data_IF_066097927440
#
_entry.id   IF_066097927440
#
_cell.length_a   1.000
_cell.length_b   1.000
_cell.length_c   1.000
_cell.angle_alpha   90.00
_cell.angle_beta   90.00
_cell.angle_gamma   90.00
#
_symmetry.space_group_name_H-M   'P 1'
#
loop_
_entity.id
_entity.type
_entity.pdbx_description
1 polymer ?
#
# COMPACT_ATOMS: atom_id res chain seq x y z
N UNK A 1 -25.81 -4.45 -17.91
CA UNK A 1 -25.73 -3.03 -17.86
C UNK A 1 -24.12 -2.79 -18.21
N UNK A 2 -24.02 -1.63 -19.14
CA UNK A 2 -22.44 -1.44 -19.53
C UNK A 2 -22.13 -0.82 -18.38
N UNK A 3 -20.55 -0.88 -18.48
CA UNK A 3 -19.63 -0.09 -17.05
C UNK A 3 -19.78 1.01 -17.44
N UNK A 4 -20.36 1.76 -15.97
CA UNK A 4 -21.15 3.25 -16.26
C UNK A 4 -19.69 4.05 -16.19
N UNK A 5 -20.13 4.78 -17.06
CA UNK A 5 -18.65 5.81 -17.67
C UNK A 5 -18.23 6.23 -16.28
N UNK A 6 -19.25 6.18 -15.37
CA UNK A 6 -18.30 6.74 -13.79
C UNK A 6 -17.18 5.72 -13.53
N UNK A 7 -17.04 5.10 -13.24
CA UNK A 7 -16.05 3.96 -13.27
C UNK A 7 -14.77 4.02 -14.01
N UNK A 8 -14.73 4.46 -15.03
CA UNK A 8 -13.53 4.73 -16.12
C UNK A 8 -12.78 6.16 -16.07
N UNK A 9 -14.28 7.11 -15.51
CA UNK A 9 -13.38 8.34 -15.28
C UNK A 9 -13.08 8.21 -13.63
N UNK A 10 -13.76 7.62 -12.23
CA UNK A 10 -12.66 7.63 -11.63
C UNK A 10 -11.46 7.04 -11.37
N UNK A 11 -11.35 6.03 -12.41
CA UNK A 11 -9.84 5.17 -12.73
C UNK A 11 -9.07 6.78 -13.19
N UNK A 12 -9.31 7.35 -14.28
CA UNK A 12 -9.05 7.96 -14.72
C UNK A 12 -8.48 9.13 -13.48
N UNK A 13 -9.51 10.10 -13.25
CA UNK A 13 -8.99 10.65 -12.15
C UNK A 13 -8.27 10.59 -11.19
N UNK A 14 -8.69 9.43 -10.72
CA UNK A 14 -7.63 9.26 -9.33
C UNK A 14 -6.19 8.73 -9.68
N UNK A 15 -5.82 8.43 -11.08
CA UNK A 15 -4.38 8.24 -11.69
C UNK A 15 -3.81 9.92 -11.68
N UNK A 16 -4.92 10.74 -12.35
CA UNK A 16 -4.47 12.08 -12.70
C UNK A 16 -4.07 12.35 -11.05
N UNK A 17 -4.78 12.49 -10.04
CA UNK A 17 -5.21 13.03 -8.93
C UNK A 17 -3.45 12.61 -8.22
N UNK A 18 -3.02 11.03 -8.12
CA UNK A 18 -1.96 10.77 -8.08
C UNK A 18 -0.98 11.21 -8.65
N UNK A 19 -0.99 11.57 -9.78
CA UNK A 19 0.12 12.09 -10.56
C UNK A 19 0.34 13.59 -9.83
N UNK A 20 -0.49 14.01 -9.90
CA UNK A 20 -0.49 15.52 -9.50
C UNK A 20 -0.09 15.74 -8.03
N UNK A 21 -0.53 14.81 -7.29
CA UNK A 21 -0.19 14.66 -5.90
C UNK A 21 1.25 14.49 -5.76
N UNK A 22 1.93 13.61 -6.20
CA UNK A 22 3.06 12.95 -6.60
C UNK A 22 4.34 14.46 -6.71
N UNK A 23 3.34 15.04 -7.75
CA UNK A 23 4.49 15.92 -8.01
C UNK A 23 5.03 17.17 -7.39
N UNK A 24 3.47 17.46 -6.44
CA UNK A 24 3.32 18.84 -5.72
C UNK A 24 4.03 18.20 -4.19
N UNK A 25 4.00 17.20 -4.08
CA UNK A 25 4.74 16.74 -2.86
C UNK A 25 6.08 16.68 -3.03
N UNK A 26 6.83 16.29 -4.43
CA UNK A 26 8.50 16.18 -4.93
C UNK A 26 8.92 17.59 -4.66
N UNK A 27 7.95 18.54 -5.30
CA UNK A 27 8.20 20.00 -5.54
C UNK A 27 8.36 20.66 -4.18
N UNK A 28 7.42 20.33 -3.12
CA UNK A 28 7.76 20.88 -1.66
C UNK A 28 8.79 20.10 -1.42
N UNK A 29 9.21 19.01 -1.18
CA UNK A 29 10.65 18.44 -0.70
C UNK A 29 11.64 18.64 -1.34
N UNK A 30 11.43 19.78 -2.76
CA UNK A 30 12.77 20.07 -3.36
C UNK A 30 13.61 20.46 -2.51
N UNK A 31 15.08 20.15 -2.27
CA UNK A 31 15.88 20.75 -1.33
C UNK A 31 16.07 19.85 0.40
N UNK A 32 14.62 18.86 0.53
CA UNK A 32 14.84 17.86 1.67
C UNK A 32 15.99 16.64 1.31
N UNK A 33 17.24 16.72 2.09
CA UNK A 33 17.94 15.94 2.05
C UNK A 33 18.16 14.33 2.59
N UNK A 34 18.74 13.87 1.49
CA UNK A 34 18.74 12.52 1.72
C UNK A 34 19.31 11.82 3.31
N UNK A 35 19.71 12.67 3.99
CA UNK A 35 20.21 12.36 5.20
C UNK A 35 18.69 12.89 6.10
N UNK A 36 18.06 13.78 5.49
CA UNK A 36 16.62 14.02 6.37
C UNK A 36 15.51 12.57 6.07
N UNK A 37 15.41 11.94 4.88
CA UNK A 37 14.64 10.58 4.59
C UNK A 37 15.47 9.56 5.57
N UNK A 38 16.68 9.28 5.83
CA UNK A 38 17.48 8.22 6.29
C UNK A 38 17.12 8.66 7.89
N UNK A 39 16.96 10.10 8.74
CA UNK A 39 16.66 9.88 10.26
C UNK A 39 14.92 9.31 10.32
N UNK A 40 14.63 10.10 9.09
CA UNK A 40 13.08 9.76 9.08
C UNK A 40 13.04 8.12 9.37
N UNK A 41 13.31 7.42 8.11
CA UNK A 41 13.24 6.06 7.81
C UNK A 41 13.85 5.02 9.20
N UNK A 42 14.79 5.64 9.46
CA UNK A 42 15.44 5.01 10.83
C UNK A 42 14.31 4.71 11.66
N UNK A 43 13.95 5.87 12.21
CA UNK A 43 12.33 5.79 12.99
C UNK A 43 11.36 4.85 12.66
N UNK A 44 10.98 5.23 11.54
CA UNK A 44 9.81 4.70 10.77
C UNK A 44 9.74 3.33 10.03
N UNK A 45 10.57 2.93 10.09
CA UNK A 45 11.24 1.38 9.70
C UNK A 45 10.30 0.31 10.09
N UNK A 46 9.65 -0.11 9.49
CA UNK A 46 8.65 -1.24 9.60
C UNK A 46 7.50 -0.76 10.92
N UNK A 47 6.90 0.28 10.68
CA UNK A 47 6.02 0.66 11.71
C UNK A 47 4.61 1.53 10.83
N UNK A 48 3.48 0.86 10.94
CA UNK A 48 2.40 1.17 10.66
C UNK A 48 2.61 3.00 10.37
N UNK A 49 2.64 3.42 8.99
CA UNK A 49 2.39 4.86 8.78
C UNK A 49 0.62 5.34 9.90
N UNK A 50 0.22 4.92 9.76
CA UNK A 50 -1.47 4.91 10.22
C UNK A 50 -1.24 5.65 12.02
N UNK A 51 -0.74 4.86 13.01
CA UNK A 51 -0.55 4.56 14.07
C UNK A 51 0.64 4.48 14.76
N UNK A 52 1.59 4.29 13.83
CA UNK A 52 3.14 4.06 14.49
C UNK A 52 3.50 2.77 15.41
N UNK A 53 2.73 1.77 15.64
CA UNK A 53 2.50 0.67 15.84
C UNK A 53 3.37 -0.46 14.96
N UNK A 54 4.27 -1.35 15.51
CA UNK A 54 5.74 -1.97 14.89
C UNK A 54 4.06 -3.13 13.74
N UNK A 55 4.91 -2.94 12.83
CA UNK A 55 4.40 -3.93 11.35
C UNK A 55 5.10 -5.32 11.97
N UNK A 56 4.15 -6.31 11.69
CA UNK A 56 4.26 -8.19 11.97
C UNK A 56 4.14 -8.18 10.38
N UNK A 57 5.53 -9.31 9.89
CA UNK A 57 5.91 -9.61 8.63
C UNK A 57 5.20 -10.66 8.54
N UNK A 58 4.17 -11.27 7.68
CA UNK A 58 3.33 -12.17 7.57
C UNK A 58 3.31 -12.93 6.14
N UNK A 59 4.03 -14.21 6.04
CA UNK A 59 3.88 -15.06 4.70
C UNK A 59 2.87 -16.06 4.48
N UNK A 60 2.04 -15.18 3.49
CA UNK A 60 0.72 -15.68 2.83
C UNK A 60 1.09 -16.37 1.32
N UNK A 61 0.79 -17.59 1.16
CA UNK A 61 0.73 -17.91 -0.42
C UNK A 61 2.18 -17.56 -1.37
N UNK A 62 3.17 -17.46 -0.57
CA UNK A 62 4.48 -16.83 -0.88
C UNK A 62 3.85 -15.45 -1.42
N UNK A 63 3.26 -14.70 -0.71
CA UNK A 63 3.38 -13.63 -1.01
C UNK A 63 3.83 -13.12 0.79
N UNK A 64 4.73 -12.05 0.85
CA UNK A 64 5.11 -11.27 2.14
C UNK A 64 3.93 -10.37 2.22
N UNK A 65 3.44 -9.93 3.74
CA UNK A 65 2.59 -8.87 3.70
C UNK A 65 2.99 -8.52 4.54
N UNK A 66 2.82 -6.83 5.29
CA UNK A 66 2.91 -6.19 6.67
C UNK A 66 2.12 -6.66 7.08
N UNK A 67 1.26 -6.29 8.39
CA UNK A 67 0.02 -6.30 9.07
C UNK A 67 0.29 -5.43 10.53
N UNK A 68 -0.12 -4.26 10.26
CA UNK A 68 -0.17 -3.04 11.89
C UNK A 68 -0.74 -4.22 13.13
N UNK A 69 0.43 -4.08 14.03
CA UNK A 69 -0.19 -4.85 15.09
C UNK A 69 -1.13 -4.41 15.81
N UNK A 70 -1.24 -3.82 15.59
CA UNK A 70 -2.67 -2.48 16.31
C UNK A 70 -3.99 -2.17 15.69
N UNK A 71 -3.84 -1.26 14.51
CA UNK A 71 -4.92 -1.01 13.65
C UNK A 71 -5.13 -1.76 12.81
N UNK A 72 -4.82 -2.77 12.24
CA UNK A 72 -5.16 -3.92 11.74
C UNK A 72 -4.71 -3.47 10.63
N UNK A 73 -4.30 -2.72 9.76
CA UNK A 73 -3.94 -2.27 8.45
C UNK A 73 -3.09 -3.06 7.92
N UNK A 74 -3.06 -3.27 6.71
CA UNK A 74 -2.06 -4.05 5.70
C UNK A 74 -0.99 -3.13 4.64
N UNK A 75 0.07 -3.63 4.76
CA UNK A 75 0.99 -2.79 4.28
C UNK A 75 1.58 -4.02 2.54
N UNK A 76 1.32 -4.01 1.51
CA UNK A 76 1.84 -4.36 0.58
C UNK A 76 3.16 -3.76 0.00
N UNK A 77 4.40 -4.15 -0.20
CA UNK A 77 5.44 -3.73 -0.98
C UNK A 77 5.25 -3.86 -2.24
N UNK A 78 6.58 -2.88 -3.09
CA UNK A 78 6.20 -2.73 -4.38
C UNK A 78 6.60 -4.25 -5.16
N UNK A 79 5.80 -4.83 -6.01
CA UNK A 79 5.69 -6.11 -6.30
C UNK A 79 4.58 -7.40 -5.59
N UNK A 80 4.42 -6.81 -4.40
CA UNK A 80 3.55 -7.83 -4.02
C UNK A 80 2.28 -8.03 -4.23
N UNK A 81 2.02 -6.38 -4.38
CA UNK A 81 0.55 -6.42 -5.32
C UNK A 81 0.49 -7.45 -6.27
N UNK A 82 1.21 -7.23 -7.62
CA UNK A 82 1.14 -8.11 -8.30
C UNK A 82 1.47 -9.33 -8.11
N UNK A 83 1.99 -10.06 -6.89
CA UNK A 83 1.88 -11.13 -6.57
C UNK A 83 0.85 -11.96 -6.27
N UNK A 84 -0.15 -10.81 -5.45
CA UNK A 84 -1.24 -10.87 -5.40
C UNK A 84 -2.42 -11.40 -6.31
N UNK A 85 -2.34 -10.70 -7.45
CA UNK A 85 -3.07 -9.91 -9.18
C UNK A 85 -2.82 -11.17 -9.30
N UNK A 86 -1.68 -11.67 -9.64
CA UNK A 86 -0.82 -12.96 -10.73
C UNK A 86 -1.61 -14.14 -10.00
N UNK A 87 -2.44 -14.28 -8.81
CA UNK A 87 -3.40 -15.84 -8.28
C UNK A 87 -4.60 -15.68 -8.87
N UNK A 88 -4.77 -14.99 -9.45
CA UNK A 88 -6.11 -14.40 -10.07
C UNK A 88 -7.80 -14.75 -8.56
N UNK A 89 -8.57 -13.88 -9.58
CA UNK A 89 -9.81 -13.25 -8.69
C UNK A 89 -10.40 -14.74 -8.11
N UNK A 90 -9.94 -15.90 -8.31
CA UNK A 90 -10.61 -17.28 -7.88
C UNK A 90 -9.88 -18.01 -6.90
N UNK A 91 -8.80 -17.66 -6.67
CA UNK A 91 -8.11 -18.00 -5.93
C UNK A 91 -8.12 -18.15 -4.30
N UNK A 92 -9.49 -17.24 -4.21
CA UNK A 92 -9.76 -16.82 -2.77
C UNK A 92 -8.92 -16.32 -1.51
N UNK A 93 -7.66 -15.58 -2.57
CA UNK A 93 -6.61 -14.93 -1.20
C UNK A 93 -6.80 -13.97 -0.61
N UNK A 94 -7.82 -12.85 -1.19
CA UNK A 94 -8.31 -12.16 -0.03
C UNK A 94 -9.34 -12.59 0.97
N UNK A 95 -10.10 -13.47 0.72
CA UNK A 95 -11.16 -14.21 1.51
C UNK A 95 -10.14 -15.03 2.82
N UNK A 96 -8.98 -15.51 2.11
CA UNK A 96 -8.39 -16.51 3.22
C UNK A 96 -7.40 -15.26 4.40
N UNK A 97 -7.05 -14.30 3.68
CA UNK A 97 -6.27 -13.11 4.27
C UNK A 97 -7.47 -12.93 5.57
N UNK A 98 -8.51 -12.32 5.03
CA UNK A 98 -9.54 -12.22 6.00
C UNK A 98 -9.83 -12.81 7.07
N UNK A 99 -10.12 -14.38 7.08
CA UNK A 99 -10.03 -15.33 7.72
C UNK A 99 -9.13 -15.37 8.65
N UNK A 100 -7.90 -15.22 8.55
CA UNK A 100 -6.72 -15.52 9.32
C UNK A 100 -6.90 -14.10 9.93
N UNK A 101 -7.19 -12.74 9.78
CA UNK A 101 -7.23 -11.72 10.66
C UNK A 101 -8.41 -11.26 11.11
N UNK A 102 -9.10 -12.02 11.02
CA UNK A 102 -10.66 -12.27 11.66
C UNK A 102 -11.60 -11.17 10.97
#
# INVERSE_FOLDING_TARGET
MPVTPSEQEEEYFARLDFERRKKALAEQEHGAEAAERQRVLAVARNRCPKCAAPLVTITYRKVELDKCSACGGLWFDCGELDQVLAQGEGSGFLGGLKKIFG
#
